data_IF_246036743256
#
_entry.id   IF_246036743256
#
_cell.length_a   1.000
_cell.length_b   1.000
_cell.length_c   1.000
_cell.angle_alpha   90.00
_cell.angle_beta   90.00
_cell.angle_gamma   90.00
#
_symmetry.space_group_name_H-M   'P 1'
#
loop_
_entity.id
_entity.type
_entity.pdbx_description
1 polymer ?
#
# COMPACT_ATOMS: atom_id res chain seq x y z
N UNK A 1 -126.41 2.70 90.63
CA UNK A 1 -125.09 3.22 89.45
C UNK A 1 -124.41 4.23 89.76
N UNK A 2 -123.34 3.73 89.29
CA UNK A 2 -121.96 5.14 88.59
C UNK A 2 -121.42 5.60 89.91
N UNK A 3 -120.11 6.04 89.86
CA UNK A 3 -119.31 6.00 88.75
C UNK A 3 -117.74 5.54 89.69
N UNK A 4 -116.87 4.79 89.12
CA UNK A 4 -115.04 4.38 89.44
C UNK A 4 -114.65 5.59 88.91
N UNK A 5 -113.58 6.57 89.87
CA UNK A 5 -112.81 7.43 89.55
C UNK A 5 -112.40 6.75 88.64
N UNK A 6 -112.22 7.16 87.41
CA UNK A 6 -110.90 7.08 86.12
C UNK A 6 -110.26 7.72 86.76
N UNK A 7 -109.01 7.22 87.10
CA UNK A 7 -107.56 8.12 87.27
C UNK A 7 -106.83 8.03 86.17
N UNK A 8 -106.94 8.95 85.34
CA UNK A 8 -106.24 9.98 84.18
C UNK A 8 -105.31 9.72 84.01
N UNK A 9 -104.13 9.66 85.59
CA UNK A 9 -102.71 9.83 85.67
C UNK A 9 -102.06 8.68 85.01
N UNK A 10 -102.99 7.13 85.30
CA UNK A 10 -102.07 6.31 84.28
C UNK A 10 -101.87 6.39 82.88
N UNK A 11 -103.14 7.00 82.12
CA UNK A 11 -102.66 7.08 80.96
C UNK A 11 -101.86 8.21 80.21
N UNK A 12 -101.38 9.40 81.35
CA UNK A 12 -99.76 10.25 81.52
C UNK A 12 -98.96 8.96 81.15
N UNK A 13 -98.62 8.52 81.47
CA UNK A 13 -97.46 7.26 82.26
C UNK A 13 -97.37 7.03 80.76
N UNK A 14 -98.17 5.83 80.36
CA UNK A 14 -98.31 5.44 78.99
C UNK A 14 -98.12 6.25 77.68
N UNK A 15 -98.29 7.75 77.21
CA UNK A 15 -98.25 8.65 76.70
C UNK A 15 -97.29 9.02 76.56
N UNK A 16 -95.97 9.23 77.71
CA UNK A 16 -94.89 9.35 78.17
C UNK A 16 -93.98 7.93 77.85
N UNK A 17 -94.06 7.13 78.10
CA UNK A 17 -93.39 6.12 77.61
C UNK A 17 -93.55 5.68 75.95
N UNK A 18 -94.42 5.65 75.17
CA UNK A 18 -94.93 6.03 73.81
C UNK A 18 -94.30 7.08 73.11
N UNK A 19 -94.42 8.02 73.95
CA UNK A 19 -93.57 9.51 73.27
C UNK A 19 -91.77 9.25 73.23
N UNK A 20 -91.56 8.81 74.69
CA UNK A 20 -90.36 7.93 74.81
C UNK A 20 -89.63 6.89 73.27
N UNK A 21 -90.67 6.30 73.61
CA UNK A 21 -90.36 4.65 72.54
C UNK A 21 -90.19 5.53 71.08
N UNK A 22 -91.42 6.39 70.78
CA UNK A 22 -91.45 6.81 69.40
C UNK A 22 -89.56 7.60 68.94
N UNK A 23 -89.90 8.18 69.89
CA UNK A 23 -88.62 9.13 69.75
C UNK A 23 -86.91 8.21 70.05
N UNK A 24 -86.94 7.52 70.38
CA UNK A 24 -86.26 6.13 70.44
C UNK A 24 -85.90 5.29 68.66
N UNK A 25 -87.13 4.95 68.54
CA UNK A 25 -87.34 4.53 66.83
C UNK A 25 -86.61 5.23 66.18
N UNK A 26 -87.32 6.26 65.85
CA UNK A 26 -86.86 7.69 65.54
C UNK A 26 -85.63 8.00 65.06
N UNK A 27 -84.85 7.89 66.51
CA UNK A 27 -83.26 8.54 66.38
C UNK A 27 -82.85 7.25 66.29
N UNK A 28 -83.12 5.67 66.24
CA UNK A 28 -82.24 4.66 65.42
C UNK A 28 -82.33 4.42 64.05
N UNK A 29 -84.01 4.70 63.40
CA UNK A 29 -83.68 4.56 61.95
C UNK A 29 -83.15 5.46 61.70
N UNK A 30 -82.81 6.97 62.27
CA UNK A 30 -82.37 8.07 61.58
C UNK A 30 -80.59 7.56 61.41
N UNK A 31 -80.13 7.10 62.94
CA UNK A 31 -79.30 6.49 62.78
C UNK A 31 -78.01 5.50 61.79
N UNK A 32 -79.56 4.87 61.87
CA UNK A 32 -79.48 3.44 60.96
C UNK A 32 -79.57 3.83 59.37
N UNK A 33 -80.26 4.97 58.76
CA UNK A 33 -79.87 5.73 57.53
C UNK A 33 -78.24 6.51 57.26
N UNK A 34 -78.38 7.46 58.53
CA UNK A 34 -76.60 7.75 58.41
C UNK A 34 -75.79 7.16 58.33
N UNK A 35 -75.32 5.72 59.36
CA UNK A 35 -74.60 4.76 58.99
C UNK A 35 -74.49 4.49 57.76
N UNK A 36 -75.61 3.97 57.26
CA UNK A 36 -75.70 3.30 55.79
C UNK A 36 -75.47 4.34 54.62
N UNK A 37 -76.08 5.76 54.66
CA UNK A 37 -75.32 6.51 53.73
C UNK A 37 -73.62 6.80 54.34
N UNK A 38 -73.56 6.90 55.34
CA UNK A 38 -72.05 7.02 55.61
C UNK A 38 -70.85 5.95 54.95
N UNK A 39 -71.63 4.90 55.20
CA UNK A 39 -70.97 3.14 54.36
C UNK A 39 -71.23 3.88 52.89
N UNK A 40 -71.77 3.97 52.15
CA UNK A 40 -72.57 4.14 50.54
C UNK A 40 -70.90 5.14 50.27
N UNK A 41 -71.41 6.27 50.85
CA UNK A 41 -70.22 7.50 50.83
C UNK A 41 -68.99 7.38 50.57
N UNK A 42 -68.32 6.11 51.74
CA UNK A 42 -66.79 5.55 52.00
C UNK A 42 -67.04 4.77 51.03
N UNK A 43 -67.46 3.85 50.35
CA UNK A 43 -67.74 2.58 49.60
C UNK A 43 -67.12 3.63 48.05
N UNK A 44 -67.80 4.54 48.12
CA UNK A 44 -67.60 5.34 46.88
C UNK A 44 -66.30 6.14 46.54
N UNK A 45 -65.95 6.63 47.85
CA UNK A 45 -64.45 6.86 47.83
C UNK A 45 -63.65 6.26 47.97
N UNK A 46 -63.88 5.24 48.10
CA UNK A 46 -62.15 4.33 47.81
C UNK A 46 -62.37 3.21 46.68
N UNK A 47 -63.85 3.48 45.80
CA UNK A 47 -63.69 3.30 44.09
C UNK A 47 -62.91 4.25 43.60
N UNK A 48 -63.16 5.13 44.20
CA UNK A 48 -63.37 6.98 43.05
C UNK A 48 -61.29 7.29 43.67
N UNK A 49 -60.74 6.85 44.95
CA UNK A 49 -59.45 6.71 45.13
C UNK A 49 -58.90 5.68 44.57
N UNK A 50 -59.13 4.30 44.10
CA UNK A 50 -58.43 3.35 43.52
C UNK A 50 -58.17 3.73 41.73
N UNK A 51 -59.54 4.52 41.58
CA UNK A 51 -59.54 4.66 40.16
C UNK A 51 -58.62 5.96 39.85
N UNK A 52 -58.20 7.14 40.62
CA UNK A 52 -57.52 8.05 40.59
C UNK A 52 -55.99 7.70 40.77
N UNK A 53 -55.87 5.91 41.50
CA UNK A 53 -54.57 5.53 41.43
C UNK A 53 -54.21 5.09 40.25
N UNK A 54 -55.09 4.25 39.62
CA UNK A 54 -54.74 3.42 38.53
C UNK A 54 -54.73 4.34 37.24
N UNK A 55 -55.34 5.78 37.11
CA UNK A 55 -55.04 6.51 36.41
C UNK A 55 -53.44 7.51 36.44
N UNK A 56 -53.30 7.33 37.71
CA UNK A 56 -52.05 8.04 38.41
C UNK A 56 -50.96 7.19 37.63
N UNK A 57 -51.23 5.92 37.96
CA UNK A 57 -49.80 4.71 37.14
C UNK A 57 -50.18 5.23 35.75
N UNK A 58 -51.28 4.67 35.54
CA UNK A 58 -51.20 5.08 33.53
C UNK A 58 -50.78 5.91 33.39
N UNK A 59 -50.99 7.11 33.99
CA UNK A 59 -50.46 8.32 33.32
C UNK A 59 -48.68 8.68 33.10
N UNK A 60 -48.25 7.83 34.31
CA UNK A 60 -46.76 7.44 34.51
C UNK A 60 -46.25 6.52 33.42
N UNK A 61 -46.53 5.55 33.30
CA UNK A 61 -46.39 4.85 32.09
C UNK A 61 -46.25 5.52 31.06
N UNK A 62 -47.76 5.90 30.60
CA UNK A 62 -47.35 6.85 29.41
C UNK A 62 -46.43 8.17 28.87
N UNK A 63 -46.25 8.35 30.55
CA UNK A 63 -45.27 9.42 30.18
C UNK A 63 -43.29 8.75 30.25
N UNK A 64 -43.60 7.23 30.62
CA UNK A 64 -41.86 6.96 30.48
C UNK A 64 -41.72 6.34 28.85
N UNK A 65 -43.11 5.74 28.24
CA UNK A 65 -43.02 5.22 27.06
C UNK A 65 -42.42 6.88 25.74
N UNK A 66 -43.56 7.74 25.98
CA UNK A 66 -42.77 8.81 25.42
C UNK A 66 -41.49 9.72 25.30
N UNK A 67 -40.99 9.05 27.07
CA UNK A 67 -39.58 9.27 27.04
C UNK A 67 -38.84 8.69 26.34
N UNK A 68 -38.70 7.03 26.25
CA UNK A 68 -38.22 6.03 25.61
C UNK A 68 -38.08 6.39 24.26
N UNK A 69 -39.18 6.58 23.94
CA UNK A 69 -39.75 6.85 22.31
C UNK A 69 -39.08 7.98 21.71
N UNK A 70 -38.73 8.85 22.86
CA UNK A 70 -37.43 9.70 22.17
C UNK A 70 -36.34 9.48 22.08
N UNK A 71 -35.83 8.90 23.63
CA UNK A 71 -34.24 7.87 23.10
C UNK A 71 -33.94 7.07 22.22
N UNK A 72 -35.22 7.08 21.90
CA UNK A 72 -35.06 5.81 20.92
C UNK A 72 -34.62 6.20 19.42
N UNK A 73 -35.50 7.93 18.77
CA UNK A 73 -35.44 8.43 17.93
C UNK A 73 -33.70 9.49 17.95
N UNK A 74 -33.72 9.36 19.50
CA UNK A 74 -32.12 9.83 19.30
C UNK A 74 -30.45 9.26 19.17
N UNK A 75 -31.14 8.14 19.66
CA UNK A 75 -30.22 6.87 18.83
C UNK A 75 -29.98 6.76 18.10
N UNK A 76 -31.14 6.48 17.32
CA UNK A 76 -31.67 6.16 16.08
C UNK A 76 -30.39 7.25 15.07
N UNK A 77 -31.13 8.45 15.02
CA UNK A 77 -30.24 9.49 14.78
C UNK A 77 -28.95 9.81 14.44
N UNK A 78 -28.11 9.20 15.86
CA UNK A 78 -26.85 8.57 16.08
C UNK A 78 -25.80 8.06 15.42
N UNK A 79 -26.89 6.75 15.07
CA UNK A 79 -26.39 5.48 14.39
C UNK A 79 -26.43 6.24 13.15
N UNK A 80 -27.51 6.76 12.86
CA UNK A 80 -27.28 6.95 10.99
C UNK A 80 -26.35 7.98 10.89
N UNK A 81 -25.65 8.55 11.63
CA UNK A 81 -24.92 9.29 11.22
C UNK A 81 -23.45 8.89 11.22
N UNK A 82 -23.36 7.70 12.07
CA UNK A 82 -22.15 7.07 12.03
C UNK A 82 -22.55 5.84 10.64
N UNK A 83 -23.08 5.49 10.48
CA UNK A 83 -23.44 4.48 9.45
C UNK A 83 -23.01 5.39 8.26
N UNK A 84 -23.62 6.78 7.73
CA UNK A 84 -22.65 7.62 7.32
C UNK A 84 -21.35 7.52 7.19
N UNK A 85 -20.64 8.46 8.07
CA UNK A 85 -19.70 8.36 8.74
C UNK A 85 -18.60 6.83 8.04
N UNK A 86 -19.11 6.25 8.71
CA UNK A 86 -18.86 4.55 7.93
C UNK A 86 -18.59 4.42 6.05
N UNK A 87 -19.66 4.48 5.72
CA UNK A 87 -19.80 4.51 4.36
C UNK A 87 -18.77 5.11 3.36
N UNK A 88 -18.53 6.83 4.09
CA UNK A 88 -18.13 7.96 3.52
C UNK A 88 -16.24 7.41 3.71
N UNK A 89 -16.14 6.60 5.08
CA UNK A 89 -14.51 5.94 4.49
C UNK A 89 -14.24 4.84 3.84
N UNK A 90 -15.58 4.11 3.90
CA UNK A 90 -15.25 2.89 3.19
C UNK A 90 -14.87 3.45 1.89
N UNK A 91 -16.05 4.52 1.01
CA UNK A 91 -15.15 4.32 -0.21
C UNK A 91 -14.03 4.92 -0.11
N UNK A 92 -13.73 6.21 0.92
CA UNK A 92 -11.89 6.06 0.88
C UNK A 92 -10.87 5.20 0.56
N UNK A 93 -11.29 4.02 1.99
CA UNK A 93 -10.63 2.68 1.86
C UNK A 93 -10.81 1.98 0.13
N UNK A 94 -11.59 1.92 -0.39
CA UNK A 94 -11.65 1.32 -1.59
C UNK A 94 -11.00 2.06 -3.08
N UNK A 95 -10.88 3.48 -2.70
CA UNK A 95 -10.33 4.04 -3.75
C UNK A 95 -9.31 3.92 -3.59
N UNK A 96 -8.38 4.02 -2.13
CA UNK A 96 -6.90 3.69 -1.90
C UNK A 96 -6.25 2.31 -2.10
N UNK A 97 -7.58 1.03 -2.17
CA UNK A 97 -7.08 -0.17 -2.51
C UNK A 97 -6.88 -0.21 -4.02
N UNK A 98 -7.34 0.82 -4.95
CA UNK A 98 -7.27 0.50 -6.17
C UNK A 98 -5.97 1.13 -6.82
N UNK A 99 -5.84 2.14 -6.04
CA UNK A 99 -4.49 2.81 -6.30
C UNK A 99 -3.19 1.79 -6.31
N UNK A 100 -3.75 1.35 -4.71
CA UNK A 100 -2.37 0.33 -4.42
C UNK A 100 -2.38 -0.73 -5.57
N UNK A 101 -3.47 -0.77 -6.08
CA UNK A 101 -3.33 -2.36 -7.05
C UNK A 101 -2.62 -1.76 -8.67
N UNK A 102 -2.78 -1.11 -8.71
CA UNK A 102 -2.34 -0.17 -10.19
C UNK A 102 -0.42 -0.01 -9.95
N UNK A 103 -0.54 0.72 -8.22
CA UNK A 103 1.22 0.83 -8.18
C UNK A 103 2.04 -0.23 -8.28
N UNK A 104 0.60 -1.38 -7.64
CA UNK A 104 1.82 -2.77 -7.27
C UNK A 104 2.27 -3.25 -8.81
N UNK A 105 1.46 -3.43 -9.77
CA UNK A 105 1.58 -3.39 -11.34
C UNK A 105 2.25 -2.58 -12.03
N UNK A 106 2.34 -1.46 -12.01
CA UNK A 106 3.39 -0.77 -12.56
C UNK A 106 5.08 -0.79 -11.67
N UNK A 107 4.67 -1.40 -10.21
CA UNK A 107 6.25 -1.33 -9.88
C UNK A 107 6.98 -3.04 -10.29
N UNK A 108 5.77 -3.65 -10.67
CA UNK A 108 6.10 -5.07 -11.66
C UNK A 108 6.81 -5.01 -13.03
N UNK A 109 6.04 -3.67 -13.43
CA UNK A 109 6.67 -3.54 -14.94
C UNK A 109 8.09 -2.86 -14.82
N UNK A 110 7.87 -1.89 -14.06
CA UNK A 110 9.24 -1.34 -13.94
C UNK A 110 10.25 -2.83 -13.61
N UNK A 111 10.36 -3.13 -12.45
CA UNK A 111 11.10 -4.17 -11.96
C UNK A 111 11.90 -5.01 -12.96
N UNK A 112 10.79 -5.85 -14.12
CA UNK A 112 11.15 -6.17 -15.18
C UNK A 112 11.71 -5.85 -16.29
N UNK A 113 11.57 -4.46 -16.22
CA UNK A 113 12.42 -3.40 -17.33
C UNK A 113 13.58 -3.37 -16.72
N UNK A 114 13.98 -3.22 -15.49
CA UNK A 114 15.42 -2.86 -14.97
C UNK A 114 16.37 -4.10 -15.12
N UNK A 115 15.33 -5.55 -14.78
CA UNK A 115 16.26 -6.95 -15.68
C UNK A 115 16.35 -7.31 -16.24
N UNK A 116 15.68 -6.48 -17.50
CA UNK A 116 16.40 -6.72 -19.26
C UNK A 116 17.42 -5.62 -19.24
N UNK A 117 17.22 -4.26 -18.77
CA UNK A 117 18.58 -3.72 -19.08
C UNK A 117 20.05 -4.22 -18.30
N UNK A 118 19.67 -4.53 -16.55
CA UNK A 118 20.78 -4.84 -16.37
C UNK A 118 21.42 -6.37 -17.58
N UNK A 119 20.52 -6.84 -17.57
CA UNK A 119 21.41 -8.27 -18.30
C UNK A 119 21.64 -8.21 -19.67
N UNK A 120 21.22 -6.39 -20.28
CA UNK A 120 22.16 -6.38 -21.57
C UNK A 120 23.34 -5.31 -20.81
N UNK A 121 23.36 -4.84 -20.15
CA UNK A 121 24.77 -4.13 -19.83
C UNK A 121 25.78 -4.78 -19.53
N UNK A 122 24.65 -6.35 -18.70
CA UNK A 122 26.32 -6.92 -18.29
C UNK A 122 26.42 -7.99 -19.61
N UNK A 123 26.05 -8.26 -19.95
CA UNK A 123 26.34 -8.86 -21.21
C UNK A 123 27.00 -8.26 -22.39
N UNK A 124 26.85 -6.73 -23.00
CA UNK A 124 28.17 -5.87 -22.74
C UNK A 124 29.05 -5.72 -22.50
N UNK A 125 29.20 -5.48 -21.12
CA UNK A 125 30.76 -5.41 -20.30
C UNK A 125 31.23 -6.61 -20.55
N UNK A 126 30.83 -7.67 -20.41
CA UNK A 126 31.55 -9.09 -20.81
C UNK A 126 32.00 -8.94 -22.48
N UNK A 127 31.28 -8.83 -23.33
CA UNK A 127 31.93 -8.56 -24.46
C UNK A 127 32.80 -7.46 -24.62
N UNK A 128 33.28 -6.26 -23.79
CA UNK A 128 34.20 -5.62 -23.86
C UNK A 128 35.16 -5.91 -22.82
N UNK A 129 34.96 -6.35 -21.89
CA UNK A 129 36.03 -7.01 -21.04
C UNK A 129 37.18 -8.24 -22.07
N UNK A 130 35.82 -8.75 -22.86
CA UNK A 130 36.64 -10.19 -23.35
C UNK A 130 37.20 -9.89 -24.76
N UNK A 131 36.96 -8.53 -25.28
CA UNK A 131 37.87 -7.74 -26.05
C UNK A 131 39.13 -7.28 -25.37
N UNK A 132 39.02 -6.57 -24.74
CA UNK A 132 40.55 -5.93 -23.94
C UNK A 132 41.12 -6.77 -23.82
N UNK A 133 40.87 -7.80 -23.01
CA UNK A 133 42.02 -8.47 -22.70
C UNK A 133 42.48 -9.72 -24.06
N UNK A 134 41.67 -9.54 -24.88
CA UNK A 134 42.22 -10.40 -26.02
C UNK A 134 43.48 -9.04 -27.01
N UNK A 135 42.70 -7.98 -26.86
CA UNK A 135 43.55 -6.63 -27.40
C UNK A 135 44.65 -6.74 -26.35
N UNK A 136 44.72 -6.85 -25.38
CA UNK A 136 45.96 -6.68 -24.49
C UNK A 136 47.16 -8.15 -24.44
N UNK A 137 46.85 -8.74 -24.55
CA UNK A 137 47.43 -10.35 -25.19
C UNK A 137 48.10 -9.99 -26.80
N UNK A 138 47.44 -9.77 -27.65
CA UNK A 138 47.86 -9.36 -29.09
C UNK A 138 48.64 -8.15 -28.95
N UNK A 139 48.27 -7.16 -28.32
CA UNK A 139 49.80 -6.09 -28.36
C UNK A 139 50.56 -6.21 -27.44
N UNK A 140 50.87 -7.02 -26.53
CA UNK A 140 51.95 -7.46 -26.30
C UNK A 140 52.88 -8.57 -26.77
N UNK A 141 52.39 -9.67 -27.84
CA UNK A 141 52.80 -10.64 -28.35
C UNK A 141 53.34 -10.18 -29.66
N UNK A 142 52.55 -8.91 -30.43
CA UNK A 142 52.66 -8.91 -31.59
C UNK A 142 54.16 -7.69 -32.14
N UNK A 143 54.89 -7.39 -31.01
CA UNK A 143 56.32 -6.52 -31.16
C UNK A 143 56.82 -7.50 -30.63
N UNK A 144 56.80 -8.78 -29.75
CA UNK A 144 57.80 -9.80 -29.90
C UNK A 144 57.87 -10.73 -30.89
N UNK A 145 56.86 -10.83 -32.24
CA UNK A 145 57.42 -11.51 -33.40
C UNK A 145 57.85 -10.60 -34.32
N UNK A 146 57.37 -9.71 -34.15
CA UNK A 146 58.43 -8.44 -35.33
C UNK A 146 60.03 -8.73 -35.48
N UNK A 147 60.21 -9.41 -34.67
CA UNK A 147 62.21 -9.64 -35.07
C UNK A 147 61.90 -10.74 -35.91
N UNK A 148 60.95 -11.43 -36.26
CA UNK A 148 61.32 -12.47 -37.08
C UNK A 148 61.29 -11.61 -38.50
N UNK A 149 60.17 -10.73 -38.84
CA UNK A 149 59.99 -10.15 -40.02
C UNK A 149 60.82 -9.12 -40.12
N UNK A 150 61.35 -8.50 -39.37
CA UNK A 150 63.03 -7.50 -39.47
C UNK A 150 63.94 -8.63 -39.90
N UNK A 151 63.98 -9.43 -39.33
CA UNK A 151 65.50 -10.41 -39.78
C UNK A 151 64.64 -10.83 -41.38
N UNK A 152 64.02 -11.64 -41.86
CA UNK A 152 63.32 -11.20 -43.03
C UNK A 152 63.56 -10.40 -44.14
N UNK A 153 63.48 -8.57 -43.57
CA UNK A 153 64.21 -7.57 -44.47
C UNK A 153 65.53 -7.25 -44.35
N UNK A 154 65.77 -7.41 -42.75
CA UNK A 154 67.31 -6.92 -42.95
C UNK A 154 68.28 -7.58 -43.27
N UNK A 155 67.95 -9.25 -43.63
CA UNK A 155 69.34 -10.04 -44.00
C UNK A 155 69.47 -9.54 -45.99
N UNK A 156 67.95 -9.68 -46.47
CA UNK A 156 68.63 -9.36 -48.08
C UNK A 156 68.65 -7.97 -48.51
N UNK A 157 68.61 -7.29 -47.58
CA UNK A 157 68.78 -5.21 -47.61
C UNK A 157 70.14 -5.26 -47.11
N UNK A 158 70.93 -6.37 -46.34
CA UNK A 158 72.06 -6.03 -45.94
C UNK A 158 72.92 -6.61 -47.30
N UNK A 159 72.66 -7.68 -47.86
CA UNK A 159 73.02 -8.32 -49.06
C UNK A 159 73.00 -6.96 -50.47
N UNK A 160 72.26 -6.70 -50.46
CA UNK A 160 71.65 -5.75 -51.66
C UNK A 160 72.45 -4.03 -51.31
N UNK A 161 73.17 -3.61 -50.35
CA UNK A 161 73.47 -2.87 -49.42
C UNK A 161 75.52 -2.70 -50.37
N UNK A 162 75.67 -2.53 -51.26
CA UNK A 162 76.83 -2.90 -51.75
C UNK A 162 78.20 -1.98 -50.71
N UNK A 163 77.59 -1.56 -49.71
CA UNK A 163 78.55 -0.83 -49.19
C UNK A 163 79.38 -1.75 -48.31
N UNK A 164 80.93 -1.55 -48.14
CA UNK A 164 81.66 -1.86 -47.38
C UNK A 164 81.58 -1.48 -46.02
N UNK A 165 80.75 -1.03 -45.26
CA UNK A 165 80.28 -0.74 -44.02
C UNK A 165 79.26 -1.39 -43.45
N UNK A 166 79.25 -2.54 -42.36
CA UNK A 166 78.07 -2.88 -42.17
C UNK A 166 76.92 -2.08 -41.23
N UNK A 167 77.78 -0.93 -40.68
CA UNK A 167 76.77 0.13 -40.04
C UNK A 167 75.64 0.63 -41.22
N UNK A 168 76.09 0.92 -42.72
CA UNK A 168 75.13 1.67 -42.86
C UNK A 168 74.00 0.62 -43.64
N UNK A 169 74.06 -0.85 -43.99
CA UNK A 169 73.07 -1.42 -43.94
C UNK A 169 72.52 -1.46 -42.64
N UNK A 170 72.61 -1.51 -41.18
CA UNK A 170 71.90 -1.16 -40.02
C UNK A 170 71.40 0.45 -40.01
N UNK A 171 71.98 0.94 -40.72
CA UNK A 171 71.40 2.48 -40.84
C UNK A 171 70.02 2.41 -41.42
N UNK A 172 70.43 2.01 -42.54
CA UNK A 172 69.02 1.92 -43.47
C UNK A 172 67.93 1.26 -42.74
N UNK A 173 68.53 -0.06 -42.22
CA UNK A 173 67.08 -0.85 -41.91
C UNK A 173 66.73 -0.30 -40.64
N UNK A 174 67.31 0.64 -39.83
CA UNK A 174 66.70 1.53 -38.59
C UNK A 174 65.66 2.37 -38.60
N UNK A 175 66.21 3.02 -40.16
CA UNK A 175 65.21 4.16 -40.82
C UNK A 175 63.98 3.59 -40.93
N UNK A 176 63.94 2.37 -41.82
CA UNK A 176 62.57 1.86 -42.24
C UNK A 176 62.12 1.67 -40.97
N UNK A 177 62.54 0.89 -40.18
CA UNK A 177 61.81 0.81 -38.98
C UNK A 177 61.02 2.02 -38.32
N UNK A 178 61.96 3.05 -37.81
CA UNK A 178 61.26 4.06 -37.36
C UNK A 178 60.19 4.99 -38.37
N UNK A 179 60.30 5.06 -39.35
CA UNK A 179 59.48 6.02 -40.70
C UNK A 179 58.11 4.92 -41.17
N UNK A 180 58.58 3.67 -41.36
CA UNK A 180 57.26 3.06 -41.67
C UNK A 180 56.71 2.11 -40.55
N UNK A 181 57.77 1.38 -39.99
CA UNK A 181 56.98 0.31 -38.71
C UNK A 181 56.01 0.82 -37.41
N UNK A 182 57.01 1.75 -37.14
CA UNK A 182 56.54 2.96 -35.86
C UNK A 182 55.35 2.99 -35.90
N UNK A 183 54.93 3.70 -37.19
CA UNK A 183 53.68 4.57 -37.60
C UNK A 183 52.29 3.40 -38.11
N UNK A 184 52.80 2.70 -38.44
CA UNK A 184 51.87 1.48 -39.23
C UNK A 184 51.22 0.68 -37.74
N UNK A 185 52.21 0.42 -37.06
CA UNK A 185 51.71 -0.40 -35.48
C UNK A 185 50.96 0.71 -34.44
N UNK A 186 51.49 1.84 -34.85
CA UNK A 186 50.55 3.31 -33.67
C UNK A 186 49.55 3.18 -34.39
N UNK A 187 49.48 3.40 -35.96
CA UNK A 187 47.78 3.27 -36.64
C UNK A 187 47.12 2.49 -36.33
N UNK A 188 47.51 1.33 -36.32
CA UNK A 188 46.81 -0.19 -36.04
C UNK A 188 46.17 -0.46 -34.65
N UNK A 189 47.16 -0.07 -33.77
CA UNK A 189 46.92 0.30 -32.06
C UNK A 189 45.60 1.23 -32.02
N UNK A 190 45.61 2.07 -32.71
CA UNK A 190 44.43 2.90 -32.52
C UNK A 190 43.15 2.65 -33.15
N UNK A 191 43.49 1.81 -34.57
CA UNK A 191 42.19 1.07 -34.66
C UNK A 191 41.82 -0.13 -34.00
N UNK A 192 42.97 -0.89 -33.28
CA UNK A 192 42.34 -1.95 -32.34
C UNK A 192 41.61 -1.12 -31.29
N UNK A 193 41.87 -0.25 -30.91
CA UNK A 193 40.90 0.59 -29.77
C UNK A 193 39.55 1.25 -30.11
N UNK A 194 39.45 1.12 -31.28
CA UNK A 194 38.08 1.12 -32.00
C UNK A 194 37.29 0.14 -32.43
N UNK A 195 35.77 0.12 -31.01
CA UNK A 195 35.63 -1.16 -31.24
C UNK A 195 34.82 -1.64 -32.79
N UNK A 196 34.59 -1.21 -33.67
CA UNK A 196 34.49 -1.43 -35.21
C UNK A 196 34.93 -2.67 -35.94
N UNK A 197 36.63 -1.98 -35.61
CA UNK A 197 37.62 -3.36 -36.53
C UNK A 197 38.33 -4.30 -35.65
N UNK A 198 38.50 -5.03 -36.41
CA UNK A 198 39.18 -6.41 -35.78
C UNK A 198 40.38 -6.63 -35.15
N UNK A 199 40.30 -6.74 -33.76
CA UNK A 199 42.00 -7.07 -33.36
C UNK A 199 43.00 -7.38 -34.23
N UNK A 200 42.53 -8.38 -34.78
CA UNK A 200 44.12 -9.15 -35.15
C UNK A 200 44.37 -8.58 -36.72
N UNK A 201 43.91 -8.26 -37.24
CA UNK A 201 44.48 -7.26 -38.62
C UNK A 201 44.62 -5.99 -37.95
N UNK A 202 44.02 -5.56 -37.35
CA UNK A 202 44.80 -3.77 -36.67
C UNK A 202 46.16 -4.17 -35.78
N UNK A 203 46.56 -5.37 -35.36
CA UNK A 203 47.65 -5.30 -34.09
C UNK A 203 49.08 -6.17 -35.09
N UNK A 204 48.34 -7.29 -36.01
CA UNK A 204 49.20 -8.01 -37.16
C UNK A 204 49.59 -7.21 -37.77
N UNK A 205 48.79 -6.31 -38.61
CA UNK A 205 48.65 -5.26 -39.85
C UNK A 205 50.13 -5.35 -40.31
N UNK A 206 51.17 -4.90 -39.10
CA UNK A 206 52.10 -4.15 -39.33
C UNK A 206 53.34 -5.50 -40.05
N UNK A 207 53.32 -6.62 -38.95
CA UNK A 207 53.96 -7.51 -38.91
C UNK A 207 53.59 -8.24 -40.34
N UNK A 208 52.91 -8.82 -40.89
CA UNK A 208 52.21 -9.32 -42.08
C UNK A 208 52.75 -8.23 -43.54
N UNK A 209 52.52 -6.92 -43.65
CA UNK A 209 52.95 -6.09 -44.47
C UNK A 209 54.40 -6.49 -44.36
N UNK A 210 54.95 -6.08 -43.65
CA UNK A 210 56.87 -6.66 -43.24
C UNK A 210 57.19 -7.71 -43.76
N UNK A 211 56.25 -8.82 -43.70
CA UNK A 211 56.65 -10.12 -43.77
C UNK A 211 56.83 -10.52 -45.50
N UNK A 212 55.18 -9.54 -45.90
CA UNK A 212 55.12 -9.85 -47.63
C UNK A 212 56.57 -9.27 -48.10
N UNK A 213 56.47 -8.13 -47.37
CA UNK A 213 57.99 -6.90 -48.42
C UNK A 213 59.22 -7.77 -48.27
N UNK A 214 59.17 -8.27 -46.93
CA UNK A 214 60.58 -9.58 -46.89
C UNK A 214 61.01 -10.53 -48.17
N UNK A 215 59.45 -10.92 -47.96
CA UNK A 215 59.47 -12.31 -49.01
C UNK A 215 59.61 -11.93 -50.17
N UNK A 216 59.43 -10.69 -50.84
CA UNK A 216 58.87 -10.06 -52.33
C UNK A 216 60.59 -9.60 -52.17
N UNK A 217 61.37 -8.91 -51.18
CA UNK A 217 63.17 -8.68 -51.33
C UNK A 217 64.18 -10.19 -51.86
N UNK A 218 63.63 -11.09 -50.86
CA UNK A 218 64.21 -12.46 -50.68
C UNK A 218 64.17 -12.95 -52.67
N UNK A 219 62.51 -13.02 -53.07
CA UNK A 219 62.69 -13.47 -54.28
C UNK A 219 62.89 -12.30 -55.17
N UNK A 220 63.52 -11.57 -55.12
CA UNK A 220 64.11 -10.35 -56.35
C UNK A 220 65.48 -10.69 -56.17
N UNK A 221 66.13 -11.21 -54.76
CA UNK A 221 67.62 -11.45 -54.66
C UNK A 221 67.72 -13.09 -55.78
N UNK A 222 66.95 -13.85 -55.49
CA UNK A 222 67.17 -15.46 -55.65
C UNK A 222 67.38 -15.11 -57.30
N UNK A 223 66.20 -14.19 -57.69
CA UNK A 223 65.85 -13.97 -59.29
C UNK A 223 66.41 -13.27 -60.02
N UNK A 224 67.83 -12.97 -59.51
CA UNK A 224 69.17 -11.81 -60.47
C UNK A 224 70.19 -12.80 -60.40
#
# INVERSE_FOLDING_TARGET
>A
MKRAKFDINIFGNYIKAARNNINRITQEKRNEENNKSREIVKTIEDKQKREEGFLKKTLLIKKIIEKEKRRIRDKKRKILIAERSIGEESKKIEKATVIIEETDLLKKQLEKEHLTLSKRIEGARKQKLKRELSLNIHKRLSPSFSCLTFMLIGIPLGIMTRSSSMLVSLGVSFILILFFYYPLVATGLILAENITFPIIPSVWGANVFNFIVGLVLFRNIFNK
#
